data_IF_370150279173
#
_entry.id   IF_370150279173
#
_cell.length_a   1.000
_cell.length_b   1.000
_cell.length_c   1.000
_cell.angle_alpha   90.00
_cell.angle_beta   90.00
_cell.angle_gamma   90.00
#
_symmetry.space_group_name_H-M   'P 1'
#
loop_
_entity.id
_entity.type
_entity.pdbx_description
1 polymer ?
#
# COMPACT_ATOMS: atom_id res chain seq x y z
N UNK A 1 -3.03 -8.57 12.52
CA UNK A 1 -2.82 -8.22 13.80
C UNK A 1 -1.23 -8.15 14.46
N UNK A 2 -1.18 -6.64 14.90
CA UNK A 2 0.39 -6.31 15.18
C UNK A 2 0.26 -5.50 16.03
N UNK A 3 1.20 -5.81 17.26
CA UNK A 3 1.31 -4.93 18.87
C UNK A 3 2.31 -4.04 18.78
N UNK A 4 2.38 -3.03 19.06
CA UNK A 4 3.35 -2.11 19.20
C UNK A 4 2.88 -0.86 20.50
N UNK A 5 4.34 -1.01 21.25
CA UNK A 5 3.79 -0.89 22.65
C UNK A 5 3.01 -1.18 23.38
N UNK A 6 2.25 -0.62 24.02
CA UNK A 6 0.92 -0.57 24.76
C UNK A 6 -0.36 -1.06 23.77
N UNK A 7 -0.34 -0.74 22.58
CA UNK A 7 -1.15 -0.76 21.17
C UNK A 7 -1.49 -1.80 20.64
N UNK A 8 -2.01 -2.11 20.27
CA UNK A 8 -2.46 -3.36 19.26
C UNK A 8 -3.82 -2.63 18.13
N UNK A 9 -3.37 -3.35 17.09
CA UNK A 9 -3.95 -2.81 15.99
C UNK A 9 -4.39 -3.93 14.99
N UNK A 10 -5.64 -3.73 14.04
CA UNK A 10 -5.88 -4.97 13.70
C UNK A 10 -6.55 -3.82 12.55
N UNK A 11 -6.94 -4.76 11.34
CA UNK A 11 -6.52 -4.20 10.14
C UNK A 11 -7.55 -5.23 9.49
N UNK A 12 -8.54 -4.96 8.39
CA UNK A 12 -9.58 -6.31 8.29
C UNK A 12 -10.17 -5.61 6.86
N UNK A 13 -10.33 -6.35 5.98
CA UNK A 13 -11.23 -5.60 4.38
C UNK A 13 -12.32 -5.06 4.69
N UNK A 14 -13.28 -4.44 4.87
CA UNK A 14 -14.44 -4.43 4.77
C UNK A 14 -15.42 -4.30 3.86
N UNK A 15 -15.87 -5.25 3.68
CA UNK A 15 -16.51 -5.95 2.53
C UNK A 15 -18.20 -5.15 2.36
N UNK A 16 -18.47 -4.69 3.65
CA UNK A 16 -19.93 -4.40 3.68
C UNK A 16 -20.46 -3.00 4.14
N UNK A 17 -19.31 -2.02 3.83
CA UNK A 17 -19.15 -0.55 4.47
C UNK A 17 -19.97 0.41 2.71
N UNK A 18 -20.75 1.02 3.14
CA UNK A 18 -21.34 1.70 2.45
C UNK A 18 -20.93 3.21 2.90
N UNK A 19 -20.51 4.07 2.17
CA UNK A 19 -19.74 5.53 2.68
C UNK A 19 -21.77 6.16 2.68
N UNK A 20 -21.73 6.72 3.51
CA UNK A 20 -22.99 7.49 3.88
C UNK A 20 -24.47 6.93 3.96
N UNK A 21 -24.40 5.92 4.12
CA UNK A 21 -25.38 4.70 4.59
C UNK A 21 -25.10 4.71 6.28
N UNK A 22 -26.32 5.02 6.99
CA UNK A 22 -26.93 5.09 8.28
C UNK A 22 -26.72 3.94 8.95
N UNK A 23 -26.93 2.67 7.68
CA UNK A 23 -27.36 1.37 8.21
C UNK A 23 -25.85 0.58 8.48
N UNK A 24 -24.64 1.06 7.65
CA UNK A 24 -23.16 0.57 8.36
C UNK A 24 -23.10 0.00 9.79
N UNK A 25 -23.24 -1.29 9.70
CA UNK A 25 -22.99 -2.61 10.77
C UNK A 25 -21.98 -1.96 11.83
N UNK A 26 -20.73 -1.35 11.17
CA UNK A 26 -19.90 -0.72 12.19
C UNK A 26 -20.22 0.88 12.40
N UNK A 27 -19.77 1.75 13.42
CA UNK A 27 -19.22 3.00 13.71
C UNK A 27 -18.03 3.28 13.30
N UNK A 28 -17.39 4.41 12.82
CA UNK A 28 -16.41 4.59 13.20
C UNK A 28 -16.10 6.27 13.60
N UNK A 29 -14.72 6.12 13.72
CA UNK A 29 -14.76 7.57 14.54
C UNK A 29 -14.42 8.80 13.51
N UNK A 30 -13.70 8.41 12.52
CA UNK A 30 -13.72 8.59 10.68
C UNK A 30 -13.34 7.92 9.90
N UNK A 31 -13.73 8.75 9.10
CA UNK A 31 -13.74 7.77 7.56
C UNK A 31 -12.74 9.11 6.52
N UNK A 32 -12.02 7.77 6.24
CA UNK A 32 -10.73 8.74 4.81
C UNK A 32 -11.25 8.22 3.52
N UNK A 33 -12.16 8.88 3.16
CA UNK A 33 -12.92 8.07 1.63
C UNK A 33 -12.36 8.94 0.98
N UNK A 34 -11.68 8.57 -0.10
CA UNK A 34 -11.12 9.09 -1.77
C UNK A 34 -11.34 8.12 -2.70
N UNK A 35 -12.80 9.20 -3.53
CA UNK A 35 -12.72 8.54 -4.84
C UNK A 35 -12.26 10.07 -6.03
N UNK A 36 -12.16 9.61 -7.08
CA UNK A 36 -12.37 10.33 -7.83
C UNK A 36 -13.58 10.74 -9.11
N UNK A 37 -13.89 9.54 -8.91
CA UNK A 37 -14.86 8.91 -9.81
C UNK A 37 -16.68 8.66 -9.32
N UNK A 38 -16.38 8.38 -7.76
CA UNK A 38 -17.89 8.70 -6.86
C UNK A 38 -17.69 6.68 -6.34
N UNK A 39 -16.33 6.22 -6.78
CA UNK A 39 -16.38 4.75 -6.44
C UNK A 39 -15.16 4.46 -6.05
N UNK A 40 -15.31 3.49 -5.04
CA UNK A 40 -14.23 2.69 -4.17
C UNK A 40 -14.41 1.80 -4.61
N UNK A 41 -13.00 1.05 -4.71
CA UNK A 41 -13.27 -0.49 -4.69
C UNK A 41 -12.67 -1.11 -3.59
N UNK A 42 -11.29 -0.30 -2.92
CA UNK A 42 -11.10 -1.06 -1.40
C UNK A 42 -11.41 -0.35 -0.97
N UNK A 43 -11.99 -0.80 0.85
CA UNK A 43 -12.01 -0.44 1.87
C UNK A 43 -11.19 -1.55 3.37
N UNK A 44 -10.18 -0.48 3.87
CA UNK A 44 -10.23 -1.37 5.31
C UNK A 44 -10.48 -0.34 6.27
N UNK A 45 -11.02 -1.24 7.29
CA UNK A 45 -11.11 -0.63 8.65
C UNK A 45 -10.22 -0.98 9.36
N UNK A 46 -9.43 -0.23 10.08
CA UNK A 46 -7.71 -0.42 11.30
C UNK A 46 -9.00 0.12 12.37
N UNK A 47 -9.06 -1.09 13.19
CA UNK A 47 -8.89 -0.25 14.77
C UNK A 47 -7.79 -1.04 16.17
N UNK A 48 -7.62 0.13 16.55
CA UNK A 48 -6.64 0.25 17.87
C UNK A 48 -6.82 0.20 19.18
N UNK A 49 -6.62 -0.81 20.14
CA UNK A 49 -6.78 -0.94 21.33
C UNK A 49 -5.64 -0.87 22.08
N UNK A 50 -5.82 -0.48 23.28
CA UNK A 50 -5.15 -0.37 24.64
C UNK A 50 -6.00 -1.33 25.48
N UNK A 51 -5.00 -1.94 26.42
CA UNK A 51 -5.65 -3.22 27.08
C UNK A 51 -6.76 -3.34 26.95
N UNK A 52 -6.75 -4.21 25.61
CA UNK A 52 -7.97 -4.45 24.60
C UNK A 52 -9.10 -3.82 25.15
N UNK A 53 -9.16 -2.34 25.43
CA UNK A 53 -10.12 -1.96 25.03
C UNK A 53 -9.76 -0.98 23.98
N UNK A 54 -11.67 -1.03 22.43
CA UNK A 54 -11.19 -0.24 21.78
C UNK A 54 -11.06 1.41 22.05
N UNK A 55 -10.03 2.24 21.46
CA UNK A 55 -9.98 3.57 21.50
C UNK A 55 -10.09 4.17 20.72
N UNK A 56 -9.65 3.54 19.31
CA UNK A 56 -9.64 4.17 17.81
C UNK A 56 -10.24 3.42 16.72
N UNK A 57 -11.20 3.72 16.10
CA UNK A 57 -11.62 2.82 14.79
C UNK A 57 -11.71 3.77 13.96
N UNK A 58 -11.55 3.54 12.45
CA UNK A 58 -11.78 4.14 11.27
C UNK A 58 -11.98 3.03 9.91
N UNK A 59 -12.37 4.07 8.86
CA UNK A 59 -11.71 3.17 7.70
C UNK A 59 -11.05 4.01 6.56
N UNK A 60 -10.36 3.27 6.07
CA UNK A 60 -10.22 4.07 5.09
C UNK A 60 -10.42 3.29 3.54
N UNK A 61 -10.74 4.40 2.03
CA UNK A 61 -10.78 3.49 1.50
C UNK A 61 -10.85 4.26 0.21
N UNK A 62 -10.27 3.78 -0.79
CA UNK A 62 -9.66 4.50 -2.28
C UNK A 62 -10.42 3.38 -3.56
N UNK A 63 -10.41 4.24 -4.73
CA UNK A 63 -10.37 3.65 -5.82
C UNK A 63 -9.41 2.65 -6.04
N UNK A 64 -9.33 1.97 -7.62
CA UNK A 64 -8.28 1.04 -7.94
C UNK A 64 -8.55 0.09 -7.66
N UNK A 65 -7.68 -0.65 -7.60
CA UNK A 65 -7.61 -2.69 -7.80
C UNK A 65 -7.96 -2.57 -6.26
N UNK A 66 -8.62 -3.95 -6.57
CA UNK A 66 -8.85 -4.63 -4.84
C UNK A 66 -7.34 -5.54 -4.80
N UNK A 67 -7.29 -5.21 -3.31
CA UNK A 67 -6.04 -5.73 -2.24
C UNK A 67 -6.49 -7.00 -1.70
N UNK A 68 -5.59 -8.33 -1.84
CA UNK A 68 -5.97 -9.28 -0.58
C UNK A 68 -4.85 -8.70 0.75
N UNK A 69 -5.47 -9.43 2.13
CA UNK A 69 -4.94 -8.54 2.83
C UNK A 69 -3.67 -9.57 3.13
N UNK A 70 -2.16 -8.68 3.10
CA UNK A 70 -1.17 -9.43 3.70
C UNK A 70 -0.42 -8.61 4.83
N UNK A 71 0.92 -9.60 4.77
CA UNK A 71 1.80 -8.95 5.69
C UNK A 71 1.76 -7.46 5.58
N UNK A 72 2.95 -7.70 4.12
CA UNK A 72 3.30 -6.19 3.12
C UNK A 72 2.16 -5.22 2.79
N UNK A 73 1.19 -5.00 3.23
CA UNK A 73 0.01 -4.15 2.55
C UNK A 73 0.56 -3.17 3.57
N UNK A 74 1.29 -3.22 4.41
CA UNK A 74 1.28 -1.73 5.68
C UNK A 74 2.72 -2.35 6.11
N UNK A 75 3.32 -0.98 6.57
CA UNK A 75 4.31 -0.78 7.68
C UNK A 75 3.82 0.12 8.93
N UNK A 76 4.09 -0.70 10.11
CA UNK A 76 3.64 0.11 11.11
C UNK A 76 4.89 0.57 11.89
N UNK A 77 5.14 2.07 12.09
CA UNK A 77 6.77 2.47 13.04
C UNK A 77 5.77 3.27 14.34
N UNK A 78 6.45 3.41 15.30
CA UNK A 78 6.34 3.92 16.78
C UNK A 78 5.09 5.07 16.54
N UNK A 79 5.00 6.21 16.04
CA UNK A 79 3.93 7.26 15.55
C UNK A 79 2.94 7.49 14.72
N UNK A 80 2.86 6.06 13.81
CA UNK A 80 2.16 6.08 12.20
C UNK A 80 1.97 4.05 11.62
N UNK A 81 0.88 4.68 11.03
CA UNK A 81 0.67 3.31 9.99
C UNK A 81 0.96 3.65 9.11
N UNK A 82 1.72 2.97 7.79
CA UNK A 82 1.34 3.21 6.41
C UNK A 82 0.91 2.21 5.87
N UNK A 83 -0.20 2.20 4.76
CA UNK A 83 -1.13 1.19 4.16
C UNK A 83 -1.30 1.73 3.15
N UNK A 84 -0.95 0.28 2.24
CA UNK A 84 -2.04 0.05 0.75
C UNK A 84 -2.97 -0.10 0.64
N UNK A 85 -4.27 0.90 0.20
CA UNK A 85 -5.36 1.09 0.00
C UNK A 85 -5.99 1.50 -1.51
N UNK A 86 -6.60 0.38 -2.39
CA UNK A 86 -6.58 0.60 -4.03
C UNK A 86 -5.13 1.05 -4.50
N UNK A 87 -5.81 2.02 -5.36
CA UNK A 87 -4.35 2.52 -5.97
C UNK A 87 -3.70 3.94 -5.12
N UNK A 88 -3.99 4.03 -3.43
CA UNK A 88 -3.20 5.10 -2.95
C UNK A 88 -2.24 4.11 -1.81
N UNK A 89 -1.34 5.12 -1.12
CA UNK A 89 -1.05 4.43 0.04
C UNK A 89 -1.41 6.08 1.21
N UNK A 90 -1.98 5.43 2.25
CA UNK A 90 -2.16 5.93 3.35
C UNK A 90 -1.13 6.22 4.58
N UNK A 91 -1.09 7.20 4.89
CA UNK A 91 -0.29 7.60 6.42
C UNK A 91 -1.04 8.10 7.28
N UNK A 92 -1.11 7.78 8.24
CA UNK A 92 -2.26 7.24 9.77
C UNK A 92 -1.47 7.94 11.01
N UNK A 93 -1.42 8.96 11.42
CA UNK A 93 -0.57 8.79 12.72
C UNK A 93 -1.07 7.69 13.73
N UNK A 94 -0.32 7.60 14.83
CA UNK A 94 -0.35 7.08 16.34
C UNK A 94 -0.64 7.58 17.62
N UNK A 95 -1.16 7.43 18.06
CA UNK A 95 -2.55 7.01 18.37
C UNK A 95 -3.83 7.13 17.95
N UNK A 96 -3.63 8.82 17.15
CA UNK A 96 -5.38 8.96 16.81
C UNK A 96 -5.46 8.44 15.79
N UNK A 97 -5.00 8.06 14.64
CA UNK A 97 -5.19 7.88 13.33
C UNK A 97 -6.09 8.83 12.53
N UNK A 98 -4.85 9.86 12.51
CA UNK A 98 -5.22 10.89 12.02
C UNK A 98 -4.49 10.78 10.57
N UNK A 99 -5.34 11.25 9.38
CA UNK A 99 -4.51 11.15 8.26
C UNK A 99 -3.53 12.15 8.17
N UNK A 100 -2.12 11.74 8.51
CA UNK A 100 -0.55 12.90 8.02
C UNK A 100 -0.99 13.12 6.32
N UNK A 101 -0.88 11.92 5.43
CA UNK A 101 -0.75 12.42 3.87
C UNK A 101 -1.20 10.97 3.40
N UNK A 102 -1.70 11.39 1.86
CA UNK A 102 -1.66 10.09 1.40
C UNK A 102 -1.35 10.71 -0.18
N UNK A 103 -0.88 9.57 -0.73
CA UNK A 103 -0.37 9.07 -2.03
C UNK A 103 -0.69 8.28 -3.26
N UNK A 104 -1.10 8.91 -4.52
CA UNK A 104 -1.44 7.93 -5.48
C UNK A 104 -0.07 7.22 -6.03
N UNK A 105 0.00 6.55 -5.65
CA UNK A 105 1.58 5.85 -5.77
C UNK A 105 1.63 4.73 -7.03
N UNK A 106 0.10 4.25 -7.47
CA UNK A 106 0.00 3.47 -8.55
C UNK A 106 -0.97 4.09 -9.88
N UNK A 107 -1.08 3.71 -10.91
CA UNK A 107 -2.30 4.38 -11.18
C UNK A 107 -4.15 3.06 -10.60
N UNK A 108 -3.52 1.71 -10.97
CA UNK A 108 -3.92 0.84 -10.92
C UNK A 108 -4.40 0.36 -9.29
N UNK A 109 -3.22 -0.19 -9.03
CA UNK A 109 -3.24 -0.97 -7.56
C UNK A 109 -1.83 -0.92 -7.09
N UNK A 110 -2.02 -0.76 -5.24
CA UNK A 110 -1.01 -0.80 -4.45
C UNK A 110 -0.78 -2.30 -4.43
N UNK A 111 0.06 -2.87 -4.35
CA UNK A 111 0.31 -4.27 -3.66
C UNK A 111 0.77 -4.50 -2.08
N UNK A 112 2.03 -4.06 -2.25
CA UNK A 112 2.78 -4.05 -1.34
C UNK A 112 3.35 -2.73 -0.73
N UNK A 113 3.90 -2.35 0.37
CA UNK A 113 4.89 -1.24 0.66
C UNK A 113 5.35 -1.59 1.22
N UNK A 114 6.99 -1.30 1.48
CA UNK A 114 8.38 -1.62 1.98
C UNK A 114 9.12 -0.05 2.62
N UNK A 115 9.48 -0.45 3.88
CA UNK A 115 10.46 0.25 4.58
C UNK A 115 11.55 0.10 4.41
N UNK A 116 12.82 0.84 3.94
CA UNK A 116 13.63 1.29 4.05
C UNK A 116 13.86 2.93 5.05
N UNK A 117 15.17 2.54 5.71
CA UNK A 117 15.85 4.15 6.57
C UNK A 117 14.89 5.01 5.93
N UNK A 118 14.50 5.84 5.33
CA UNK A 118 14.55 7.02 5.09
C UNK A 118 13.50 7.26 4.37
N UNK A 119 13.00 6.33 3.40
CA UNK A 119 11.81 6.02 2.04
C UNK A 119 11.23 4.64 2.42
N UNK A 120 10.21 5.14 1.34
CA UNK A 120 9.22 3.92 0.92
C UNK A 120 9.06 2.92 -0.36
N UNK A 121 9.32 1.70 -0.28
CA UNK A 121 8.94 1.55 -1.73
C UNK A 121 7.62 0.79 -1.65
N UNK A 122 6.69 1.01 -2.80
CA UNK A 122 5.77 1.03 -3.37
C UNK A 122 5.74 -0.20 -4.02
N UNK A 123 5.40 -1.50 -4.15
CA UNK A 123 4.84 -2.58 -5.53
C UNK A 123 3.80 -2.15 -5.80
N UNK A 124 3.33 -1.91 -6.87
CA UNK A 124 2.27 -1.64 -8.05
C UNK A 124 2.03 -2.06 -8.60
N UNK A 125 0.66 -2.21 -9.57
CA UNK A 125 0.39 -3.39 -10.56
C UNK A 125 1.13 -3.01 -11.82
N UNK A 126 1.27 -1.53 -11.98
CA UNK A 126 2.06 -1.20 -13.25
C UNK A 126 3.24 -0.32 -12.83
N UNK A 127 3.20 0.11 -11.32
CA UNK A 127 4.50 0.58 -11.24
C UNK A 127 5.30 0.20 -9.91
N UNK A 128 6.19 0.74 -10.23
CA UNK A 128 7.25 0.79 -8.89
C UNK A 128 7.51 2.32 -8.43
N UNK A 129 7.30 2.71 -7.39
CA UNK A 129 7.21 4.02 -6.48
C UNK A 129 8.11 3.79 -5.48
N UNK A 130 9.10 4.94 -5.68
CA UNK A 130 9.65 5.24 -4.41
C UNK A 130 9.26 6.75 -3.66
N UNK A 131 8.56 6.51 -2.73
CA UNK A 131 8.33 7.96 -1.12
C UNK A 131 9.01 8.03 -0.31
N UNK A 132 9.42 9.71 -0.15
CA UNK A 132 10.02 9.90 1.08
C UNK A 132 9.12 9.73 2.48
N UNK A 133 9.83 10.02 3.27
CA UNK A 133 9.00 10.16 4.48
C UNK A 133 7.62 10.41 4.94
N UNK A 134 7.42 11.40 4.25
CA UNK A 134 6.43 12.45 3.99
C UNK A 134 5.53 11.56 3.01
N UNK A 135 5.66 11.03 2.49
CA UNK A 135 5.05 10.64 1.18
C UNK A 135 4.81 11.25 0.36
N UNK A 136 6.07 11.77 -0.48
CA UNK A 136 5.99 12.75 -1.83
C UNK A 136 7.16 11.71 -2.38
N UNK A 137 6.52 11.68 -4.00
CA UNK A 137 7.11 10.68 -4.96
C UNK A 137 8.46 11.20 -5.16
N UNK A 138 9.58 10.26 -5.18
CA UNK A 138 10.78 10.75 -5.40
C UNK A 138 11.03 10.23 -6.74
N UNK A 139 10.15 9.03 -7.15
CA UNK A 139 10.49 8.45 -8.66
C UNK A 139 9.38 7.52 -8.86
N UNK A 140 8.88 6.92 -9.70
CA UNK A 140 8.47 5.88 -10.14
C UNK A 140 8.69 4.87 -11.75
N UNK A 141 8.49 3.74 -11.69
CA UNK A 141 9.10 3.16 -12.57
C UNK A 141 7.92 1.79 -13.23
N UNK A 142 8.03 2.13 -14.88
CA UNK A 142 6.97 1.17 -14.90
C UNK A 142 7.56 0.29 -15.75
N UNK A 143 7.18 -1.19 -15.86
CA UNK A 143 7.52 -2.25 -16.74
C UNK A 143 7.16 -2.13 -18.19
N UNK A 144 7.30 -3.09 -19.03
CA UNK A 144 6.39 -2.83 -20.48
C UNK A 144 4.99 -3.63 -20.24
N UNK A 145 4.95 -4.18 -18.73
CA UNK A 145 3.42 -5.05 -18.67
C UNK A 145 3.09 -4.67 -17.26
N UNK A 146 2.39 -5.14 -16.72
CA UNK A 146 1.78 -5.27 -15.39
C UNK A 146 3.18 -6.02 -14.37
N UNK A 147 3.38 -5.83 -13.31
CA UNK A 147 3.98 -6.64 -11.82
C UNK A 147 3.41 -7.82 -11.92
N UNK A 148 2.28 -8.12 -12.38
CA UNK A 148 1.77 -9.90 -11.68
C UNK A 148 2.38 -10.88 -12.73
N UNK A 149 3.19 -11.55 -12.78
CA UNK A 149 3.89 -13.02 -13.45
C UNK A 149 2.67 -13.99 -13.36
N UNK A 150 2.32 -13.96 -15.02
CA UNK A 150 1.27 -15.25 -15.22
C UNK A 150 2.05 -16.69 -15.01
N UNK A 151 2.59 -16.93 -14.27
CA UNK A 151 3.45 -18.61 -14.50
C UNK A 151 4.51 -18.05 -13.76
N UNK A 152 4.98 -18.55 -12.56
CA UNK A 152 6.41 -18.79 -11.47
C UNK A 152 5.83 -18.77 -9.98
N UNK A 153 7.11 -18.02 -9.24
CA UNK A 153 7.09 -17.61 -8.13
C UNK A 153 7.16 -15.79 -8.45
N UNK A 154 5.99 -15.08 -7.69
CA UNK A 154 6.43 -14.00 -7.87
C UNK A 154 7.71 -13.23 -7.52
N UNK A 155 8.24 -12.80 -8.10
CA UNK A 155 9.15 -12.28 -8.08
C UNK A 155 9.43 -10.48 -7.78
N UNK A 156 8.95 -10.51 -6.75
CA UNK A 156 8.98 -8.94 -5.81
C UNK A 156 10.10 -8.85 -5.01
N UNK A 157 11.46 -8.49 -5.02
CA UNK A 157 12.25 -8.47 -4.16
C UNK A 157 13.47 -7.02 -3.80
N UNK A 158 13.51 -7.03 -2.86
CA UNK A 158 14.39 -5.56 -2.02
C UNK A 158 15.44 -5.83 -1.34
N UNK A 159 16.82 -6.36 -2.23
CA UNK A 159 17.80 -6.75 -1.47
C UNK A 159 18.54 -5.05 -1.48
N UNK A 160 20.23 -5.40 -0.56
CA UNK A 160 20.91 -4.33 -0.60
C UNK A 160 21.21 -3.47 -2.10
N UNK A 161 20.84 -3.39 -3.10
CA UNK A 161 21.19 -2.64 -4.01
C UNK A 161 20.16 -1.99 -4.86
N UNK A 162 19.35 -3.56 -5.00
CA UNK A 162 18.43 -3.48 -5.94
C UNK A 162 17.26 -4.26 -5.62
N UNK A 163 16.03 -3.32 -6.23
CA UNK A 163 14.45 -3.54 -6.61
C UNK A 163 14.57 -4.10 -7.77
N UNK A 164 13.89 -6.02 -7.33
CA UNK A 164 14.03 -6.67 -8.75
C UNK A 164 12.27 -6.99 -9.08
N UNK A 165 12.03 -6.56 -10.08
CA UNK A 165 10.25 -7.55 -10.03
C UNK A 165 10.17 -7.98 -11.47
N UNK A 166 9.69 -8.70 -11.55
CA UNK A 166 8.92 -9.40 -12.89
C UNK A 166 7.45 -8.63 -13.65
N UNK A 167 7.44 -8.65 -14.94
CA UNK A 167 6.35 -7.94 -15.10
C UNK A 167 5.29 -9.27 -15.77
N UNK A 168 4.44 -9.40 -16.07
CA UNK A 168 3.54 -10.08 -16.76
C UNK A 168 4.01 -11.53 -18.06
N UNK A 169 4.63 -11.09 -18.50
CA UNK A 169 5.39 -11.60 -19.48
C UNK A 169 6.71 -12.03 -19.07
N UNK A 170 6.89 -12.41 -17.92
CA UNK A 170 7.76 -13.34 -16.82
C UNK A 170 9.30 -12.12 -17.68
N UNK A 171 9.46 -10.69 -17.91
CA UNK A 171 10.87 -10.01 -18.08
C UNK A 171 10.84 -9.45 -16.64
N UNK A 172 12.23 -9.46 -16.68
CA UNK A 172 12.79 -9.15 -15.01
C UNK A 172 13.32 -8.15 -15.13
N UNK A 173 13.30 -6.64 -14.76
CA UNK A 173 13.38 -5.36 -14.34
C UNK A 173 14.14 -5.66 -12.82
N UNK A 174 15.49 -4.61 -13.33
CA UNK A 174 16.35 -4.67 -12.04
C UNK A 174 16.33 -2.48 -12.03
N UNK A 175 16.13 -2.40 -10.98
CA UNK A 175 16.14 -0.76 -10.90
C UNK A 175 17.43 -0.67 -9.63
N UNK A 176 18.02 0.26 -9.56
CA UNK A 176 18.60 0.57 -8.19
C UNK A 176 17.47 1.21 -6.98
N UNK A 177 18.01 1.76 -6.16
CA UNK A 177 17.44 3.05 -5.00
C UNK A 177 17.54 4.73 -5.42
N UNK A 178 17.89 4.89 -6.44
CA UNK A 178 17.81 5.86 -6.68
C UNK A 178 17.06 5.90 -8.63
N UNK A 179 16.44 5.03 -8.37
CA UNK A 179 16.26 4.85 -9.90
C UNK A 179 16.32 4.45 -10.99
N UNK A 180 17.97 4.11 -10.67
CA UNK A 180 18.81 3.90 -12.72
C UNK A 180 18.29 2.25 -12.86
N UNK A 181 18.45 2.08 -14.32
CA UNK A 181 18.02 1.20 -14.54
C UNK A 181 19.18 0.24 -14.83
N UNK A 182 18.76 -1.40 -14.84
CA UNK A 182 20.08 -2.10 -14.78
C UNK A 182 19.64 -3.63 -15.38
N UNK A 183 18.27 -3.30 -15.74
CA UNK A 183 17.11 -4.18 -16.93
C UNK A 183 18.38 -4.63 -18.08
N UNK A 184 18.19 -6.51 -18.21
CA UNK A 184 18.78 -7.00 -19.30
C UNK A 184 17.68 -6.69 -20.56
N UNK A 185 18.32 -5.93 -20.94
CA UNK A 185 17.37 -5.24 -22.12
C UNK A 185 17.38 -6.44 -23.65
N UNK A 186 17.89 -7.47 -23.59
CA UNK A 186 17.90 -8.68 -24.81
C UNK A 186 17.16 -9.11 -24.44
N UNK A 187 16.11 -9.59 -23.48
CA UNK A 187 14.77 -9.98 -22.73
C UNK A 187 13.64 -9.61 -23.78
N UNK A 188 13.91 -8.32 -24.23
CA UNK A 188 12.84 -7.35 -25.46
C UNK A 188 13.06 -8.01 -26.52
N UNK A 189 13.90 -8.89 -27.03
CA UNK A 189 14.36 -8.27 -28.51
C UNK A 189 13.84 -9.77 -29.07
N UNK A 190 12.62 -9.96 -29.74
CA UNK A 190 12.21 -11.07 -30.63
C UNK A 190 13.35 -11.80 -31.57
#
# INVERSE_FOLDING_TARGET
MTIIGKYKVEIFAEETFESGFTDNKNKYDFEYLETENNYISTYFCIKLFENEKLIKSIVIGSEGGKIRISENIKVIEENRIIICCGNKIFCLSLPELKLMWKTKADDICCFEVYKKSDFYIVHGEIEISKLDNNGKILWHKSGADIFTPLKGADIFELNEKYIIATDWENRIYKFDYDGNEFTDMTQFLE
#
